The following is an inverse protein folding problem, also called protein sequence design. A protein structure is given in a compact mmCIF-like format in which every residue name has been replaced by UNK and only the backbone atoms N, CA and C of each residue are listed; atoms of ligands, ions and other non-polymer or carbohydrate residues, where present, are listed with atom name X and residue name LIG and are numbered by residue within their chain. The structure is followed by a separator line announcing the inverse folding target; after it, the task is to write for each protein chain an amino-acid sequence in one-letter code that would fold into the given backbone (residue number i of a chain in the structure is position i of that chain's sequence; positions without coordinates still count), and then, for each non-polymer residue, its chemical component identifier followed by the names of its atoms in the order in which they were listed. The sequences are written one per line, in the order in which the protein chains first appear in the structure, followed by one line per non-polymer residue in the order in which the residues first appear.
data_IF_413508506735
#
_entry.id   IF_413508506735
#
_cell.length_a   1.000
_cell.length_b   1.000
_cell.length_c   1.000
_cell.angle_alpha   90.00
_cell.angle_beta   90.00
_cell.angle_gamma   90.00
#
_symmetry.space_group_name_H-M   'P 1'
#
loop_
_entity.id
_entity.type
_entity.pdbx_description
1 polymer ?
#
# COMPACT_ATOMS: atom_id res chain seq x y z
N UNK A 1 -31.85 -8.65 11.07
CA UNK A 1 -31.28 -7.65 9.82
C UNK A 1 -30.86 -8.97 8.48
N UNK A 2 -32.01 -8.86 7.80
CA UNK A 2 -31.49 -10.03 6.44
C UNK A 2 -29.97 -9.43 6.35
N UNK A 3 -29.10 -10.86 5.91
CA UNK A 3 -27.78 -11.03 5.11
C UNK A 3 -27.47 -10.21 3.73
N UNK A 4 -28.56 -9.69 3.53
CA UNK A 4 -28.21 -9.02 2.18
C UNK A 4 -28.07 -7.37 2.69
N UNK A 5 -28.94 -6.73 3.59
CA UNK A 5 -28.45 -5.50 4.14
C UNK A 5 -27.23 -5.50 4.82
N UNK A 6 -26.66 -6.41 5.71
CA UNK A 6 -24.82 -6.93 6.09
C UNK A 6 -24.32 -6.60 5.42
N UNK A 7 -24.32 -7.10 3.95
CA UNK A 7 -23.38 -7.87 2.96
C UNK A 7 -23.42 -6.28 2.06
N UNK A 8 -24.27 -5.60 2.01
CA UNK A 8 -24.96 -3.85 1.54
C UNK A 8 -23.85 -3.36 2.23
N UNK A 9 -23.94 -3.24 3.71
CA UNK A 9 -23.51 -2.11 4.42
C UNK A 9 -21.98 -2.17 4.50
N UNK A 10 -21.25 -3.35 4.43
CA UNK A 10 -20.02 -3.97 4.18
C UNK A 10 -19.58 -3.54 2.87
N UNK A 11 -20.04 -3.63 1.80
CA UNK A 11 -19.38 -3.51 0.37
C UNK A 11 -19.52 -1.89 0.40
N UNK A 12 -20.85 -1.05 0.82
CA UNK A 12 -20.25 0.34 1.08
C UNK A 12 -19.08 0.85 1.87
N UNK A 13 -18.81 0.38 2.98
CA UNK A 13 -17.94 0.84 4.06
C UNK A 13 -16.60 0.74 3.12
N UNK A 14 -15.82 -0.89 2.65
CA UNK A 14 -15.26 -1.46 1.94
C UNK A 14 -14.78 -0.52 0.64
N UNK A 15 -15.90 -0.01 0.24
CA UNK A 15 -16.22 0.35 -1.46
C UNK A 15 -15.56 1.83 -1.13
N UNK A 16 -16.22 2.54 -0.74
CA UNK A 16 -16.47 4.05 -0.25
C UNK A 16 -14.82 4.20 0.10
N UNK A 17 -14.42 3.38 1.23
CA UNK A 17 -13.21 4.36 1.76
C UNK A 17 -12.08 4.17 0.39
N UNK A 18 -12.39 2.71 -0.30
CA UNK A 18 -10.99 2.30 -1.78
C UNK A 18 -10.79 3.54 -2.22
N UNK A 19 -12.04 3.67 -2.92
CA UNK A 19 -12.84 5.37 -3.93
C UNK A 19 -12.60 6.88 -3.53
N UNK A 20 -12.96 6.65 -2.19
CA UNK A 20 -12.26 7.89 -1.78
C UNK A 20 -11.09 8.25 -1.82
N UNK A 21 -9.92 7.44 -1.21
CA UNK A 21 -8.76 7.24 -1.18
C UNK A 21 -8.32 7.36 -2.88
N UNK A 22 -8.84 7.09 -3.52
CA UNK A 22 -7.98 7.42 -4.98
C UNK A 22 -8.43 8.86 -5.48
N UNK A 23 -9.91 8.92 -5.22
CA UNK A 23 -10.85 10.16 -5.83
C UNK A 23 -9.38 11.61 -4.81
N UNK A 24 -9.11 11.15 -3.69
CA UNK A 24 -8.04 12.57 -3.30
C UNK A 24 -6.62 12.39 -3.47
N UNK A 25 -6.19 11.10 -4.06
CA UNK A 25 -5.00 10.71 -4.65
C UNK A 25 -4.85 11.65 -6.07
N UNK A 26 -5.93 11.43 -6.53
CA UNK A 26 -5.77 12.04 -8.16
C UNK A 26 -6.13 13.74 -7.83
N UNK A 27 -7.42 14.26 -7.16
CA UNK A 27 -7.02 15.55 -6.89
C UNK A 27 -6.00 16.55 -6.26
N UNK A 28 -4.75 15.57 -5.75
CA UNK A 28 -3.36 15.67 -5.38
C UNK A 28 -2.45 16.00 -6.64
N UNK A 29 -2.82 15.51 -7.65
CA UNK A 29 -2.55 15.77 -9.22
C UNK A 29 -2.58 16.86 -9.95
N UNK A 30 -2.88 17.86 -10.12
CA UNK A 30 -2.81 19.17 -10.46
C UNK A 30 -2.26 19.75 -9.19
N UNK A 31 -2.15 19.80 -8.45
CA UNK A 31 -1.58 20.36 -6.87
C UNK A 31 0.37 20.24 -7.51
N UNK A 32 0.57 18.57 -7.61
CA UNK A 32 1.84 18.42 -7.79
C UNK A 32 2.28 18.50 -8.80
N UNK A 33 1.67 18.91 -10.16
CA UNK A 33 2.06 18.79 -11.47
C UNK A 33 2.28 20.83 -11.51
N UNK A 34 1.61 21.72 -10.70
CA UNK A 34 1.93 23.12 -10.39
C UNK A 34 3.27 23.48 -9.69
N UNK A 35 3.45 22.89 -8.82
CA UNK A 35 4.30 23.13 -7.33
C UNK A 35 5.97 21.73 -8.40
N UNK A 36 6.35 20.81 -9.17
CA UNK A 36 6.47 20.71 -9.39
C UNK A 36 7.22 20.93 -10.78
N UNK A 37 8.33 21.01 -11.51
CA UNK A 37 9.07 20.90 -12.84
C UNK A 37 8.91 19.70 -13.44
N UNK A 38 8.59 19.88 -14.62
CA UNK A 38 7.97 18.94 -15.50
C UNK A 38 8.68 17.57 -15.49
N UNK A 39 10.37 17.48 -15.56
CA UNK A 39 11.14 16.86 -14.82
C UNK A 39 11.10 16.22 -13.62
N UNK A 40 11.01 16.89 -12.84
CA UNK A 40 10.91 16.53 -11.24
C UNK A 40 9.32 15.10 -11.13
N UNK A 41 8.38 16.05 -12.11
CA UNK A 41 7.20 15.09 -12.03
C UNK A 41 7.42 13.55 -12.61
N UNK A 42 7.88 13.86 -14.03
CA UNK A 42 8.24 13.10 -14.91
C UNK A 42 8.83 11.72 -13.99
N UNK A 43 10.08 11.98 -13.21
CA UNK A 43 10.94 11.36 -12.49
C UNK A 43 10.75 10.47 -11.55
N UNK A 44 9.42 11.28 -10.69
CA UNK A 44 8.27 11.23 -9.51
C UNK A 44 6.93 9.82 -10.19
N UNK A 45 6.41 10.14 -11.17
CA UNK A 45 5.48 9.26 -12.15
C UNK A 45 6.28 7.93 -12.47
N UNK A 46 7.67 8.12 -12.68
CA UNK A 46 8.48 6.95 -13.11
C UNK A 46 8.48 6.17 -11.60
N UNK A 47 8.92 6.31 -10.95
CA UNK A 47 9.21 5.68 -9.41
C UNK A 47 7.92 4.84 -8.98
N UNK A 48 6.61 5.98 -9.16
CA UNK A 48 5.25 5.57 -8.75
C UNK A 48 4.68 4.73 -9.33
N UNK A 49 4.86 4.47 -10.40
CA UNK A 49 4.54 3.42 -11.94
C UNK A 49 5.16 2.33 -10.90
N UNK A 50 6.54 1.95 -10.51
CA UNK A 50 6.83 0.77 -10.11
C UNK A 50 6.25 0.04 -8.92
N UNK A 51 5.66 0.76 -7.96
CA UNK A 51 5.55 0.50 -6.66
C UNK A 51 4.08 -0.66 -6.62
N UNK A 52 3.17 -0.34 -7.53
CA UNK A 52 2.05 -1.36 -7.61
C UNK A 52 2.70 -2.65 -8.13
N UNK A 53 3.90 -2.81 -9.11
CA UNK A 53 4.39 -3.95 -9.35
C UNK A 53 5.55 -4.77 -7.90
N UNK A 54 5.95 -3.90 -7.14
CA UNK A 54 6.54 -4.29 -6.09
C UNK A 54 5.79 -4.83 -5.04
N UNK A 55 4.29 -4.19 -5.18
CA UNK A 55 3.80 -4.61 -3.96
C UNK A 55 2.97 -6.20 -4.57
N UNK A 56 2.73 -6.84 -6.15
CA UNK A 56 2.38 -7.99 -6.26
C UNK A 56 3.54 -8.79 -6.30
N UNK A 57 4.98 -8.29 -6.26
CA UNK A 57 5.90 -9.03 -6.08
C UNK A 57 6.34 -9.68 -4.72
N UNK A 58 5.73 -8.70 -3.46
CA UNK A 58 6.62 -8.46 -2.05
C UNK A 58 4.68 -9.03 -1.25
N UNK A 59 3.88 -8.89 -1.94
CA UNK A 59 2.29 -9.93 -1.56
C UNK A 59 2.66 -11.01 -1.68
N UNK A 60 3.26 -11.70 -2.78
CA UNK A 60 3.37 -13.22 -3.44
C UNK A 60 2.09 -14.26 -3.22
N UNK A 61 0.80 -13.42 -3.07
CA UNK A 61 -0.58 -14.22 -3.11
C UNK A 61 -0.42 -14.55 -1.84
N UNK A 62 -0.16 -13.75 -0.56
CA UNK A 62 0.12 -14.28 0.94
C UNK A 62 -1.67 -13.66 1.39
N UNK A 63 -2.12 -12.70 1.10
CA UNK A 63 -3.17 -11.80 1.48
C UNK A 63 -4.68 -12.85 1.22
N UNK A 64 -4.34 -13.82 -0.30
CA UNK A 64 -5.21 -14.53 -0.85
C UNK A 64 -5.10 -15.88 0.19
N UNK A 65 -3.89 -16.42 0.70
CA UNK A 65 -3.40 -17.41 1.10
C UNK A 65 -4.02 -17.38 2.97
N UNK A 66 -3.76 -15.87 2.99
CA UNK A 66 -4.46 -15.49 4.42
C UNK A 66 -6.39 -15.76 4.57
N UNK A 67 -7.00 -15.13 3.21
CA UNK A 67 -8.54 -15.67 3.21
C UNK A 67 -8.64 -16.78 3.56
N UNK A 68 -7.95 -17.89 2.46
CA UNK A 68 -8.29 -19.41 2.27
C UNK A 68 -8.49 -20.38 3.60
N UNK A 69 -7.23 -19.88 4.24
CA UNK A 69 -6.83 -20.43 5.41
C UNK A 69 -7.30 -20.25 6.96
N UNK A 70 -6.95 -18.40 6.98
CA UNK A 70 -7.50 -18.49 8.39
C UNK A 70 -8.91 -18.77 8.46
N UNK A 71 -9.41 -19.75 9.48
CA UNK A 71 -10.32 -19.96 9.96
C UNK A 71 -10.62 -19.57 11.68
N UNK A 72 -11.64 -19.75 11.92
CA UNK A 72 -11.96 -19.10 13.41
C UNK A 72 -11.33 -19.60 14.38
N UNK A 73 -10.74 -20.88 14.21
CA UNK A 73 -10.30 -21.99 15.13
C UNK A 73 -8.65 -21.76 15.03
N UNK A 74 -8.28 -21.01 13.81
CA UNK A 74 -6.74 -20.92 13.29
C UNK A 74 -5.82 -19.33 13.40
N UNK A 75 -7.12 -18.27 13.16
CA UNK A 75 -6.94 -17.37 12.68
C UNK A 75 -5.80 -16.42 13.32
N UNK A 76 -5.34 -16.55 14.52
CA UNK A 76 -4.09 -16.08 15.15
C UNK A 76 -2.90 -16.98 14.92
N UNK A 77 -2.91 -17.75 14.53
CA UNK A 77 -1.68 -19.06 14.11
C UNK A 77 -1.65 -18.42 12.34
N UNK A 78 -2.55 -18.38 11.91
CA UNK A 78 -2.02 -17.85 10.51
C UNK A 78 -1.78 -16.63 10.53
N UNK A 79 -2.63 -15.93 11.20
CA UNK A 79 -2.09 -14.24 10.85
C UNK A 79 -0.79 -14.24 11.72
N UNK A 80 -0.27 -14.79 12.54
CA UNK A 80 1.48 -14.59 12.69
C UNK A 80 2.11 -15.11 12.14
N UNK A 81 2.31 -16.17 11.18
CA UNK A 81 2.39 -17.10 10.09
C UNK A 81 2.59 -16.47 8.84
N UNK A 82 1.34 -15.86 8.42
CA UNK A 82 1.40 -14.52 7.21
C UNK A 82 2.45 -13.34 7.45
N UNK A 83 2.07 -13.21 8.25
CA UNK A 83 2.48 -11.70 8.87
C UNK A 83 4.05 -11.65 8.71
N UNK A 84 4.97 -13.15 9.50
CA UNK A 84 6.16 -12.99 9.44
C UNK A 84 6.51 -13.56 8.01
N UNK A 85 5.99 -14.40 7.02
CA UNK A 85 6.28 -14.17 6.21
C UNK A 85 6.00 -13.49 5.02
N UNK A 86 5.52 -12.12 5.05
CA UNK A 86 5.25 -11.26 4.33
C UNK A 86 6.68 -9.90 4.89
N UNK A 87 6.80 -10.25 6.42
CA UNK A 87 7.40 -8.99 6.57
C UNK A 87 9.12 -10.24 6.29
N UNK A 88 9.18 -11.19 5.95
CA UNK A 88 10.61 -11.77 5.28
C UNK A 88 11.25 -11.37 4.14
N UNK A 89 10.08 -11.88 3.17
CA UNK A 89 9.94 -11.86 1.74
C UNK A 89 10.08 -9.93 1.70
N UNK A 90 9.21 -8.95 2.16
CA UNK A 90 9.79 -8.02 1.98
C UNK A 90 11.24 -7.28 2.56
N UNK A 91 11.67 -7.62 3.67
CA UNK A 91 12.82 -7.70 4.01
C UNK A 91 14.19 -7.73 3.19
N UNK A 92 13.77 -8.84 2.39
CA UNK A 92 14.66 -9.33 0.95
C UNK A 92 14.87 -8.66 0.12
N UNK A 93 13.57 -7.91 -0.24
CA UNK A 93 12.99 -7.55 -1.48
C UNK A 93 14.02 -5.59 -0.72
N UNK A 94 13.30 -5.51 0.17
CA UNK A 94 13.96 -3.80 0.55
C UNK A 94 15.11 -4.09 0.29
N UNK A 95 16.14 -5.02 0.79
CA UNK A 95 17.49 -5.18 1.03
C UNK A 95 18.07 -5.15 -0.58
N UNK A 96 17.59 -5.91 -1.47
CA UNK A 96 17.92 -5.79 -2.54
C UNK A 96 17.98 -4.89 -3.62
N UNK A 97 16.46 -3.83 -3.39
CA UNK A 97 16.29 -2.35 -3.57
C UNK A 97 17.00 -1.46 -3.65
N UNK A 98 17.57 -1.80 -2.06
CA UNK A 98 18.16 -0.29 -1.53
C UNK A 98 20.10 -0.70 -1.96
N UNK A 99 20.29 -2.02 -2.42
CA UNK A 99 21.73 -2.41 -2.63
C UNK A 99 21.41 -2.27 -3.69
N UNK A 100 21.41 -2.05 -4.84
CA UNK A 100 21.11 -1.95 -5.89
C UNK A 100 21.02 -0.64 -6.38
N UNK A 101 20.11 0.16 -5.75
CA UNK A 101 19.34 1.40 -5.90
C UNK A 101 20.02 2.32 -6.74
N UNK A 102 21.12 2.86 -7.15
CA UNK A 102 22.37 2.86 -8.11
C UNK A 102 21.89 2.78 -9.29
N UNK A 103 22.19 1.36 -9.87
CA UNK A 103 21.82 0.50 -10.82
C UNK A 103 20.87 0.71 -11.32
N UNK A 104 19.48 0.82 -10.66
CA UNK A 104 18.14 0.66 -10.88
C UNK A 104 17.83 2.34 -10.98
N UNK A 105 18.21 3.37 -10.59
CA UNK A 105 18.01 4.17 -10.48
C UNK A 105 18.66 4.88 -11.94
N UNK A 106 19.79 4.03 -12.61
CA UNK A 106 20.78 4.67 -14.09
C UNK A 106 19.80 2.96 -15.40
N UNK A 107 18.60 2.94 -14.43
CA UNK A 107 18.17 1.83 -15.85
C UNK A 107 16.97 2.92 -16.06
N UNK A 108 16.18 3.31 -14.84
CA UNK A 108 15.10 4.65 -15.32
C UNK A 108 15.78 5.52 -15.85
N UNK A 109 16.98 5.46 -15.76
CA UNK A 109 17.10 7.10 -16.26
C UNK A 109 16.94 8.47 -15.42
N UNK A 110 16.98 7.63 -13.66
CA UNK A 110 16.43 8.96 -12.62
C UNK A 110 18.24 9.11 -11.80
N UNK A 111 19.14 9.34 -12.69
CA UNK A 111 20.45 8.93 -12.14
C UNK A 111 20.96 10.27 -11.10
N UNK A 112 20.20 11.17 -11.39
CA UNK A 112 20.46 12.21 -10.28
C UNK A 112 19.80 12.67 -9.10
N UNK A 113 19.28 10.86 -9.55
CA UNK A 113 18.62 11.19 -7.58
C UNK A 113 18.17 9.54 -7.47
N UNK A 114 19.14 8.93 -6.72
CA UNK A 114 18.79 7.22 -6.71
C UNK A 114 18.15 6.93 -4.95
N UNK A 115 18.11 8.12 -4.41
CA UNK A 115 17.72 8.19 -3.10
C UNK A 115 16.00 7.91 -3.56
N UNK A 116 15.42 8.16 -4.31
CA UNK A 116 14.12 7.94 -4.95
C UNK A 116 13.60 6.20 -5.08
N UNK A 117 15.00 5.73 -5.37
CA UNK A 117 14.44 3.82 -5.20
C UNK A 117 14.58 3.89 -3.71
N UNK A 118 15.08 4.31 -3.16
CA UNK A 118 15.52 3.85 -1.46
C UNK A 118 13.94 4.27 -0.85
N UNK A 119 13.53 5.47 -1.30
CA UNK A 119 11.98 5.94 -0.74
C UNK A 119 11.39 5.45 -1.37
N UNK A 120 10.91 5.03 -2.51
CA UNK A 120 10.35 3.57 -2.94
C UNK A 120 10.47 2.30 -2.34
N UNK A 121 11.20 2.01 -2.16
CA UNK A 121 11.54 0.66 -1.34
C UNK A 121 10.79 1.21 0.17
N UNK A 122 11.29 1.79 0.76
CA UNK A 122 10.70 2.53 1.47
C UNK A 122 8.79 2.07 2.37
N UNK A 123 8.47 2.63 0.92
CA UNK A 123 6.51 3.18 0.87
C UNK A 123 6.53 1.72 0.70
N UNK A 124 6.77 0.82 -0.44
CA UNK A 124 6.86 -0.47 -0.37
C UNK A 124 6.54 -1.42 0.72
N UNK A 125 7.75 -0.96 1.08
CA UNK A 125 7.88 -1.95 3.03
C UNK A 125 6.63 -1.64 4.06
N UNK A 126 6.30 -0.27 4.14
CA UNK A 126 5.17 -0.23 4.62
C UNK A 126 3.97 -0.51 4.53
N UNK A 127 3.73 -0.33 3.07
CA UNK A 127 2.37 -1.13 2.49
C UNK A 127 2.29 -2.65 2.63
N UNK A 128 3.70 -3.21 2.37
CA UNK A 128 3.25 -4.72 2.45
C UNK A 128 3.15 -5.15 4.53
N UNK A 129 3.55 -4.53 5.26
CA UNK A 129 3.37 -4.47 6.61
C UNK A 129 1.88 -4.43 6.59
N UNK A 130 1.09 -3.25 6.74
CA UNK A 130 -0.07 -3.56 6.81
C UNK A 130 -1.00 -4.13 5.70
N UNK A 131 -0.70 -4.62 5.00
CA UNK A 131 -1.00 -6.08 3.87
C UNK A 131 -2.09 -7.01 5.30
N UNK A 132 -1.37 -7.95 5.61
CA UNK A 132 -1.88 -8.68 6.43
C UNK A 132 -2.79 -8.37 7.65
N UNK A 133 -2.42 -7.14 8.35
CA UNK A 133 -3.46 -6.35 9.08
C UNK A 133 -5.01 -5.88 8.42
N UNK A 134 -5.04 -5.41 7.47
CA UNK A 134 -6.24 -5.04 6.79
C UNK A 134 -6.74 -6.01 6.38
N UNK A 135 -5.99 -7.16 6.11
CA UNK A 135 -6.67 -8.54 5.41
C UNK A 135 -7.82 -9.01 6.75
N UNK A 136 -7.07 -8.94 8.03
CA UNK A 136 -7.84 -9.31 9.11
C UNK A 136 -8.54 -8.35 9.62
N UNK A 137 -8.79 -7.42 9.55
CA UNK A 137 -10.09 -6.68 9.29
C UNK A 137 -10.99 -6.96 8.44
N UNK A 138 -10.95 -7.45 7.68
CA UNK A 138 -11.76 -7.87 6.64
C UNK A 138 -12.00 -9.03 6.87
N UNK A 139 -11.41 -10.09 7.21
CA UNK A 139 -11.99 -11.62 7.65
C UNK A 139 -13.02 -11.55 9.05
N UNK A 140 -12.62 -10.81 9.53
CA UNK A 140 -13.10 -10.59 11.00
C UNK A 140 -14.50 -9.82 10.93
N UNK A 141 -14.72 -9.44 9.70
CA UNK A 141 -15.91 -8.08 9.49
C UNK A 141 -16.42 -7.04 10.00
N UNK A 142 -15.04 -6.53 10.19
CA UNK A 142 -14.82 -5.03 10.95
C UNK A 142 -14.78 -3.96 10.30
N UNK A 143 -15.72 -3.87 9.18
CA UNK A 143 -15.53 -2.42 7.85
C UNK A 143 -15.30 -1.13 8.37
N UNK A 144 -16.22 -0.33 9.75
CA UNK A 144 -15.73 0.88 10.73
C UNK A 144 -14.51 0.82 10.71
N UNK A 145 -14.10 -0.13 11.46
CA UNK A 145 -12.61 -0.12 11.67
C UNK A 145 -11.23 0.17 10.59
N UNK A 146 -11.72 -0.69 9.73
CA UNK A 146 -11.24 -0.78 8.35
C UNK A 146 -11.03 0.92 7.84
N UNK A 147 -12.30 1.31 7.59
CA UNK A 147 -12.48 2.27 7.10
C UNK A 147 -11.86 3.67 7.71
N UNK A 148 -11.97 3.58 8.86
CA UNK A 148 -11.74 4.71 9.49
C UNK A 148 -9.91 5.07 9.75
N UNK A 149 -9.28 3.77 10.07
CA UNK A 149 -7.57 3.55 9.87
C UNK A 149 -7.16 4.53 8.26
N UNK A 150 -7.93 3.51 7.40
CA UNK A 150 -7.95 4.14 5.62
C UNK A 150 -8.10 5.51 5.38
N UNK A 151 -9.02 5.91 5.92
CA UNK A 151 -9.58 7.61 6.08
C UNK A 151 -8.30 8.24 6.57
N UNK A 152 -7.67 7.77 7.95
CA UNK A 152 -6.97 8.12 8.87
C UNK A 152 -5.80 8.85 8.23
N UNK A 153 -5.30 7.39 7.06
CA UNK A 153 -3.93 7.41 6.65
C UNK A 153 -4.17 8.23 5.78
N UNK A 154 -5.23 8.54 4.60
CA UNK A 154 -5.39 9.43 3.72
C UNK A 154 -5.04 10.82 4.33
N UNK A 155 -5.89 11.37 5.14
CA UNK A 155 -5.83 12.54 5.85
C UNK A 155 -4.46 13.07 6.25
N UNK A 156 -3.73 11.98 6.78
CA UNK A 156 -2.26 12.13 7.37
C UNK A 156 -1.74 12.67 6.48
N UNK A 157 -1.64 11.54 5.11
CA UNK A 157 -0.73 12.44 3.62
C UNK A 157 -1.00 13.29 3.03
N UNK A 158 -2.58 13.88 3.18
CA UNK A 158 -2.55 14.76 2.47
C UNK A 158 -2.17 16.27 3.43
N UNK A 159 -2.25 15.90 4.41
CA UNK A 159 -1.43 16.68 5.60
C UNK A 159 -0.38 17.38 5.35
N UNK A 160 0.55 15.89 5.34
CA UNK A 160 1.71 15.61 4.66
C UNK A 160 2.72 16.42 3.52
N UNK A 161 1.70 16.29 2.52
CA UNK A 161 1.74 16.74 1.20
C UNK A 161 1.68 18.61 1.10
N UNK A 162 1.02 18.69 1.62
CA UNK A 162 0.84 20.34 2.03
C UNK A 162 1.74 20.43 3.11
N UNK A 163 2.74 20.24 3.83
CA UNK A 163 3.07 20.59 4.93
C UNK A 163 4.71 20.48 4.55
N UNK A 164 4.86 19.89 3.45
CA UNK A 164 6.14 19.39 3.13
C UNK A 164 6.13 20.33 1.33
#
# INVERSE_FOLDING_TARGET
MSSIKKLASQTIWYGLSSIAARFISYLLVPYLTFKFTESAYGEMSIVYSFIPFLNVIVSHGMETAYFRFGTKENEEKIYHTSSFSMFMVTAVVLMGLIYWSAPIAQLLQITAHPEYITLMAWVVGLDAITTIPFSRLRLQEKPKKFAFVKIGGIILNIAATYFF
#
